data_IF_853460277467
#
_entry.id   IF_853460277467
#
_cell.length_a   1.000
_cell.length_b   1.000
_cell.length_c   1.000
_cell.angle_alpha   90.00
_cell.angle_beta   90.00
_cell.angle_gamma   90.00
#
_symmetry.space_group_name_H-M   'P 1'
#
loop_
_entity.id
_entity.type
_entity.pdbx_description
1 polymer ?
#
# COMPACT_ATOMS: atom_id res chain seq x y z
N UNK A 1 0.41 -0.76 -26.22
CA UNK A 1 -0.90 -1.07 -26.00
C UNK A 1 -1.71 0.29 -26.69
N UNK A 2 -2.08 1.01 -27.44
CA UNK A 2 -2.93 2.49 -27.57
C UNK A 2 -3.89 2.16 -26.85
N UNK A 3 -3.94 3.32 -26.02
CA UNK A 3 -4.98 3.51 -24.78
C UNK A 3 -6.03 4.37 -25.57
N UNK A 4 -5.70 5.19 -26.65
CA UNK A 4 -6.32 6.19 -27.50
C UNK A 4 -6.91 7.21 -26.77
N UNK A 5 -6.52 7.40 -25.44
CA UNK A 5 -7.07 8.41 -24.54
C UNK A 5 -5.84 9.13 -24.51
N UNK A 6 -6.00 10.55 -24.23
CA UNK A 6 -5.32 11.71 -23.74
C UNK A 6 -4.76 11.60 -22.60
N UNK A 7 -3.19 11.68 -22.39
CA UNK A 7 -2.96 11.53 -20.96
C UNK A 7 -3.50 12.62 -19.81
N UNK A 8 -3.51 14.21 -20.43
CA UNK A 8 -3.68 14.98 -18.66
C UNK A 8 -5.72 14.40 -18.82
N UNK A 9 -6.04 14.35 -19.85
CA UNK A 9 -7.81 13.99 -19.96
C UNK A 9 -7.80 12.74 -18.53
N UNK A 10 -6.76 11.60 -19.26
CA UNK A 10 -7.30 10.64 -18.11
C UNK A 10 -6.39 10.56 -16.62
N UNK A 11 -5.71 11.45 -16.17
CA UNK A 11 -5.22 12.46 -14.99
C UNK A 11 -6.47 12.81 -14.49
N UNK A 12 -7.36 13.55 -15.25
CA UNK A 12 -8.19 14.35 -14.62
C UNK A 12 -9.19 13.30 -14.01
N UNK A 13 -9.71 12.31 -15.16
CA UNK A 13 -10.93 11.73 -14.77
C UNK A 13 -10.15 10.89 -13.37
N UNK A 14 -8.77 10.27 -13.40
CA UNK A 14 -8.73 9.65 -11.89
C UNK A 14 -8.31 10.63 -10.80
N UNK A 15 -8.12 12.07 -11.45
CA UNK A 15 -8.21 12.95 -10.25
C UNK A 15 -9.28 12.70 -9.47
N UNK A 16 -10.35 12.94 -10.17
CA UNK A 16 -11.84 13.22 -9.81
C UNK A 16 -12.87 12.08 -9.21
N UNK A 17 -11.79 10.55 -9.51
CA UNK A 17 -11.84 9.44 -8.91
C UNK A 17 -11.54 9.35 -8.04
N UNK A 18 -12.85 8.96 -6.87
CA UNK A 18 -12.69 8.79 -5.36
C UNK A 18 -11.80 7.62 -4.91
N UNK A 19 -11.48 7.05 -5.91
CA UNK A 19 -10.69 6.16 -5.22
C UNK A 19 -9.39 5.98 -5.38
N UNK A 20 -8.63 7.41 -6.08
CA UNK A 20 -7.19 7.67 -6.37
C UNK A 20 -6.55 8.05 -4.84
N UNK A 21 -6.12 7.49 -4.38
CA UNK A 21 -5.21 7.78 -2.78
C UNK A 21 -4.17 7.22 -2.62
N UNK A 22 -3.27 8.10 -1.50
CA UNK A 22 -2.41 7.74 -1.05
C UNK A 22 -2.77 7.27 0.83
N UNK A 23 -2.29 6.29 1.23
CA UNK A 23 -2.24 6.41 2.50
C UNK A 23 -2.08 7.52 3.25
N UNK A 24 -3.15 8.56 4.27
CA UNK A 24 -2.72 10.00 5.05
C UNK A 24 -1.59 9.45 5.80
N UNK A 25 -1.60 8.04 6.41
CA UNK A 25 -0.40 7.76 7.21
C UNK A 25 1.09 7.97 6.71
N UNK A 26 1.23 8.40 4.98
CA UNK A 26 2.15 8.12 3.98
C UNK A 26 3.32 9.69 4.54
N UNK A 27 2.42 10.43 5.41
CA UNK A 27 3.03 11.94 5.72
C UNK A 27 3.02 12.36 7.00
N UNK A 28 2.36 11.73 7.57
CA UNK A 28 2.17 12.12 9.51
C UNK A 28 2.67 11.33 10.27
N UNK A 29 3.52 11.66 10.96
CA UNK A 29 3.52 10.98 12.27
C UNK A 29 2.40 10.81 13.15
N UNK A 30 1.54 11.96 13.29
CA UNK A 30 1.04 12.14 14.72
C UNK A 30 -0.75 11.80 13.83
N UNK A 31 -0.92 10.13 13.29
CA UNK A 31 -2.05 9.64 12.51
C UNK A 31 -3.04 9.37 13.98
N UNK A 32 -4.52 10.26 13.75
CA UNK A 32 -5.43 9.40 14.30
C UNK A 32 -6.47 9.04 13.29
N UNK A 33 -7.82 8.25 13.48
CA UNK A 33 -8.26 7.27 12.68
C UNK A 33 -9.72 8.69 11.96
N UNK A 34 -9.52 9.94 12.05
CA UNK A 34 -10.12 11.22 11.90
C UNK A 34 -10.12 11.17 10.58
N UNK A 35 -8.62 11.18 9.74
CA UNK A 35 -8.25 11.51 8.44
C UNK A 35 -8.51 10.36 7.43
N UNK A 36 -9.68 10.26 7.09
CA UNK A 36 -10.15 9.27 6.36
C UNK A 36 -9.45 8.69 4.87
N UNK A 37 -9.38 9.47 4.14
CA UNK A 37 -8.85 9.60 2.97
C UNK A 37 -8.07 10.84 2.11
N UNK A 38 -6.69 10.55 2.14
CA UNK A 38 -5.72 11.54 1.31
C UNK A 38 -5.98 11.08 -0.43
N UNK A 39 -6.40 12.31 -0.80
CA UNK A 39 -6.71 12.05 -2.11
C UNK A 39 -5.45 12.34 -2.72
N UNK A 40 -4.56 11.79 -4.17
CA UNK A 40 -3.40 12.37 -4.86
C UNK A 40 -3.90 13.34 -5.50
N UNK A 41 -2.91 13.98 -5.26
CA UNK A 41 -3.06 15.37 -5.88
C UNK A 41 -3.21 15.08 -7.66
N UNK A 42 -3.10 16.00 -8.44
CA UNK A 42 -3.35 15.77 -10.03
C UNK A 42 -1.77 15.35 -10.72
N UNK A 43 -0.45 15.95 -9.79
CA UNK A 43 0.62 15.74 -10.43
C UNK A 43 1.19 14.27 -9.56
N UNK A 44 0.73 13.94 -8.40
CA UNK A 44 1.17 12.42 -8.00
C UNK A 44 0.50 11.34 -8.86
N UNK A 45 -0.89 11.59 -9.48
CA UNK A 45 -1.88 10.91 -10.12
C UNK A 45 -0.99 10.56 -11.52
N UNK A 46 -0.76 12.00 -12.05
CA UNK A 46 0.39 11.51 -13.55
C UNK A 46 1.59 11.13 -13.69
N UNK A 47 1.89 10.99 -11.85
CA UNK A 47 3.08 10.48 -12.01
C UNK A 47 3.06 9.02 -12.09
N UNK A 48 2.30 8.39 -11.37
CA UNK A 48 1.76 7.06 -11.26
C UNK A 48 0.82 6.35 -12.61
N UNK A 49 0.13 7.39 -13.61
CA UNK A 49 -0.31 6.74 -14.72
C UNK A 49 0.94 6.71 -15.75
N UNK A 50 2.17 7.64 -15.76
CA UNK A 50 3.11 7.80 -16.67
C UNK A 50 3.92 6.49 -16.76
N UNK A 51 3.52 5.69 -18.19
CA UNK A 51 3.86 4.44 -18.26
C UNK A 51 5.53 4.36 -17.77
N UNK A 52 6.35 5.78 -18.38
CA UNK A 52 8.05 5.58 -18.70
C UNK A 52 8.42 5.71 -17.43
N UNK A 53 7.71 6.12 -15.91
CA UNK A 53 8.46 5.91 -14.70
C UNK A 53 8.47 4.83 -14.41
N UNK A 54 8.32 3.28 -14.72
CA UNK A 54 8.52 2.50 -14.96
C UNK A 54 9.59 1.59 -15.78
N UNK A 55 10.10 2.16 -16.44
CA UNK A 55 10.69 1.78 -17.63
C UNK A 55 12.27 1.75 -16.84
N UNK A 56 12.18 0.60 -15.80
CA UNK A 56 13.32 -0.20 -14.77
C UNK A 56 13.49 -1.58 -15.21
N UNK A 57 14.54 -2.24 -14.45
CA UNK A 57 14.19 -3.88 -14.34
C UNK A 57 13.31 -4.27 -13.35
N UNK A 58 13.01 -4.06 -12.78
CA UNK A 58 12.22 -4.23 -11.86
C UNK A 58 10.56 -3.67 -11.72
N UNK A 59 11.07 -2.32 -12.25
CA UNK A 59 9.13 -2.02 -12.50
C UNK A 59 8.47 -2.32 -13.21
N UNK A 60 9.21 -2.53 -14.29
CA UNK A 60 8.54 -2.83 -15.94
C UNK A 60 7.37 -3.95 -15.85
N UNK A 61 7.50 -4.84 -14.69
CA UNK A 61 6.44 -5.83 -14.26
C UNK A 61 5.22 -5.45 -13.92
N UNK A 62 5.37 -4.30 -13.67
CA UNK A 62 3.53 -3.54 -13.76
C UNK A 62 3.13 -3.88 -14.96
N UNK A 63 3.51 -3.88 -16.17
CA UNK A 63 3.57 -4.20 -17.25
C UNK A 63 3.07 -5.86 -17.81
N UNK A 64 3.55 -6.32 -17.02
CA UNK A 64 3.94 -8.05 -17.25
C UNK A 64 2.61 -8.71 -17.55
N UNK A 65 1.99 -9.27 -18.55
CA UNK A 65 0.84 -10.15 -18.71
C UNK A 65 0.51 -10.68 -17.59
N UNK A 66 -0.64 -10.68 -16.97
CA UNK A 66 -1.05 -11.71 -15.61
C UNK A 66 -1.21 -12.97 -15.93
N UNK A 67 -1.73 -13.55 -17.30
CA UNK A 67 -1.65 -14.77 -17.81
C UNK A 67 -0.73 -16.12 -17.29
N UNK A 68 -1.51 -17.11 -17.69
CA UNK A 68 -0.08 -18.04 -17.36
C UNK A 68 0.51 -18.99 -18.21
N UNK A 69 1.47 -17.65 -19.37
CA UNK A 69 2.18 -17.81 -20.40
C UNK A 69 3.95 -18.63 -20.22
N UNK A 70 3.85 -18.83 -19.24
CA UNK A 70 5.40 -18.70 -19.08
C UNK A 70 5.76 -19.90 -17.79
N UNK A 71 6.64 -20.66 -18.16
CA UNK A 71 7.19 -21.85 -17.15
C UNK A 71 7.57 -21.03 -15.60
N UNK A 72 6.38 -21.38 -14.53
CA UNK A 72 6.70 -20.88 -13.32
C UNK A 72 7.22 -21.92 -12.33
N UNK A 73 7.74 -21.84 -11.54
CA UNK A 73 8.29 -22.85 -10.40
C UNK A 73 8.12 -22.13 -9.33
N UNK A 74 7.96 -23.05 -8.16
CA UNK A 74 7.55 -23.20 -6.99
C UNK A 74 8.60 -22.42 -6.00
N UNK A 75 9.68 -22.17 -6.66
CA UNK A 75 11.35 -21.47 -6.43
C UNK A 75 10.82 -20.32 -6.98
N UNK A 76 10.35 -20.14 -7.81
CA UNK A 76 9.92 -18.63 -7.73
C UNK A 76 9.24 -17.98 -7.27
N UNK A 77 7.84 -18.44 -6.74
CA UNK A 77 6.90 -18.46 -5.48
C UNK A 77 7.16 -18.31 -4.94
N UNK A 78 8.08 -18.94 -4.01
CA UNK A 78 8.31 -18.68 -2.43
C UNK A 78 9.06 -17.58 -2.51
N UNK A 79 10.10 -17.48 -3.58
CA UNK A 79 10.41 -16.30 -3.54
C UNK A 79 9.93 -14.72 -3.48
N UNK A 80 8.93 -15.01 -4.34
CA UNK A 80 7.83 -13.71 -4.24
C UNK A 80 7.19 -14.06 -2.47
N UNK A 81 7.04 -14.98 -2.04
CA UNK A 81 6.52 -14.60 -1.02
C UNK A 81 7.72 -14.84 0.68
N UNK A 82 8.89 -14.06 -0.10
CA UNK A 82 10.46 -14.12 0.93
C UNK A 82 9.50 -13.04 1.85
N UNK A 83 10.37 -13.05 3.02
CA UNK A 83 10.11 -12.23 4.50
C UNK A 83 8.76 -12.27 4.76
N UNK A 84 7.91 -12.95 4.36
CA UNK A 84 6.36 -13.13 5.09
C UNK A 84 6.44 -14.83 5.44
N UNK A 85 5.45 -15.06 6.04
CA UNK A 85 4.60 -16.05 7.18
C UNK A 85 4.95 -17.34 6.38
N UNK A 86 3.88 -16.89 4.73
CA UNK A 86 3.69 -17.55 3.85
C UNK A 86 5.10 -18.34 3.14
N UNK A 87 6.10 -17.86 3.03
CA UNK A 87 7.66 -18.56 2.83
C UNK A 87 7.71 -19.68 3.76
N UNK A 88 7.28 -19.54 4.94
CA UNK A 88 7.41 -20.62 5.93
C UNK A 88 7.29 -22.38 5.02
N UNK A 89 7.94 -22.69 5.22
CA UNK A 89 7.88 -24.23 4.38
C UNK A 89 7.47 -24.23 3.06
N UNK A 90 6.97 -24.95 2.23
CA UNK A 90 6.55 -25.23 0.84
C UNK A 90 4.61 -25.29 0.24
N UNK A 91 4.37 -25.21 1.07
CA UNK A 91 2.81 -25.52 1.08
C UNK A 91 2.20 -24.05 0.60
N UNK A 92 2.42 -22.84 0.90
CA UNK A 92 1.53 -22.23 0.24
C UNK A 92 2.36 -21.71 -1.04
N UNK A 93 3.79 -22.37 -1.33
CA UNK A 93 4.16 -21.76 -2.58
C UNK A 93 3.53 -22.54 -3.94
N UNK A 94 3.10 -24.08 -3.21
CA UNK A 94 2.71 -25.40 -3.91
C UNK A 94 1.16 -25.02 -4.31
N UNK A 95 0.24 -24.21 -3.04
CA UNK A 95 -0.78 -24.27 -3.32
C UNK A 95 -0.64 -22.97 -4.67
N UNK A 96 -0.43 -22.15 -4.54
CA UNK A 96 -0.23 -20.62 -5.21
C UNK A 96 -0.43 -20.89 -6.89
N UNK A 97 1.42 -21.77 -6.87
CA UNK A 97 1.65 -22.16 -8.15
C UNK A 97 0.49 -23.40 -9.00
N UNK A 98 -0.18 -24.28 -8.52
CA UNK A 98 -1.21 -24.95 -8.41
C UNK A 98 -2.50 -23.74 -8.64
N UNK A 99 -2.47 -22.85 -8.06
CA UNK A 99 -4.14 -22.15 -8.21
C UNK A 99 -3.73 -20.97 -9.41
N UNK A 100 -2.74 -20.84 -10.06
CA UNK A 100 -2.37 -20.35 -10.69
C UNK A 100 -2.39 -21.28 -12.23
N UNK A 101 -1.85 -22.18 -12.21
CA UNK A 101 -1.93 -22.82 -13.76
C UNK A 101 -3.81 -23.24 -13.61
N UNK A 102 -4.32 -23.55 -12.19
CA UNK A 102 -5.31 -24.25 -12.67
C UNK A 102 -6.57 -22.56 -12.87
N UNK A 103 -5.91 -21.86 -13.13
CA UNK A 103 -7.51 -20.30 -13.45
C UNK A 103 -6.14 -20.16 -14.52
N UNK A 104 -5.58 -20.13 -14.93
CA UNK A 104 -4.89 -19.60 -16.47
C UNK A 104 -4.30 -18.34 -15.96
N UNK A 105 -3.61 -18.22 -14.60
CA UNK A 105 -3.06 -16.66 -14.05
C UNK A 105 -1.80 -17.16 -13.92
N UNK A 106 -0.87 -16.45 -13.83
CA UNK A 106 0.12 -16.17 -13.44
C UNK A 106 0.38 -16.31 -11.62
N UNK A 107 0.92 -17.17 -11.34
CA UNK A 107 1.21 -17.39 -9.56
C UNK A 107 2.27 -16.40 -9.22
N UNK A 108 3.17 -15.70 -9.82
CA UNK A 108 3.81 -15.17 -9.32
C UNK A 108 3.14 -13.48 -8.49
N UNK A 109 2.29 -12.65 -9.62
CA UNK A 109 0.64 -11.96 -9.80
C UNK A 109 0.00 -12.02 -8.35
N UNK A 110 -0.11 -13.65 -8.34
CA UNK A 110 -0.91 -14.39 -7.16
C UNK A 110 -0.99 -14.11 -5.84
N UNK A 111 0.68 -14.42 -5.64
CA UNK A 111 1.65 -14.54 -4.70
C UNK A 111 1.75 -13.00 -4.07
N UNK A 112 2.10 -11.83 -4.99
CA UNK A 112 2.35 -10.25 -4.72
C UNK A 112 0.99 -10.12 -4.25
N UNK A 113 -0.02 -10.26 -4.88
CA UNK A 113 -1.51 -9.74 -4.56
C UNK A 113 -1.92 -10.28 -3.17
N UNK A 114 -1.87 -11.69 -3.15
CA UNK A 114 -1.59 -11.96 -1.60
C UNK A 114 -1.30 -10.78 -0.67
N UNK A 115 0.18 -10.96 -0.86
CA UNK A 115 0.95 -10.25 -0.12
C UNK A 115 0.22 -8.93 0.24
N UNK A 116 -0.01 -8.23 -0.84
CA UNK A 116 -0.23 -6.86 -1.03
C UNK A 116 -1.53 -6.19 0.30
N UNK A 117 -2.83 -7.50 -0.18
CA UNK A 117 -4.02 -7.81 0.51
C UNK A 117 -3.98 -8.04 1.93
N UNK A 118 -3.09 -8.74 2.57
CA UNK A 118 -2.75 -9.79 3.52
C UNK A 118 -1.75 -9.23 4.09
N UNK A 119 -0.82 -8.52 4.37
CA UNK A 119 1.02 -8.84 4.55
C UNK A 119 1.69 -10.00 4.69
N UNK A 120 0.99 -10.56 3.69
CA UNK A 120 1.56 -12.62 3.91
C UNK A 120 1.60 -12.48 5.76
N UNK A 121 0.91 -12.38 6.34
CA UNK A 121 1.21 -12.86 7.79
C UNK A 121 0.03 -13.16 8.41
N UNK A 122 -0.14 -14.54 8.65
CA UNK A 122 -1.05 -16.08 8.85
C UNK A 122 -1.97 -15.02 10.14
N UNK A 123 -1.72 -14.50 11.25
CA UNK A 123 -2.12 -13.51 12.20
C UNK A 123 -3.35 -12.83 11.57
N UNK A 124 -3.51 -12.60 10.61
CA UNK A 124 -4.11 -11.42 9.55
C UNK A 124 -5.85 -11.96 9.94
N UNK A 125 -6.51 -11.30 10.26
CA UNK A 125 -7.86 -11.60 10.63
C UNK A 125 -8.45 -12.25 9.28
N UNK A 126 -8.11 -11.82 8.20
CA UNK A 126 -8.56 -12.42 6.29
C UNK A 126 -8.07 -13.67 6.44
N UNK A 127 -6.92 -13.84 7.10
CA UNK A 127 -6.13 -15.28 6.50
C UNK A 127 -5.82 -16.29 7.86
N UNK A 128 -6.19 -15.95 8.97
CA UNK A 128 -5.72 -16.85 9.79
C UNK A 128 -6.52 -18.08 10.33
N UNK A 129 -8.12 -17.98 9.81
CA UNK A 129 -9.41 -19.15 9.87
C UNK A 129 -9.48 -18.94 11.42
N UNK A 130 -9.03 -17.98 12.31
CA UNK A 130 -9.22 -17.71 13.23
C UNK A 130 -10.73 -16.70 14.18
N UNK A 131 -11.05 -15.81 12.74
CA UNK A 131 -12.21 -15.12 13.34
C UNK A 131 -13.33 -15.72 13.98
N UNK A 132 -13.67 -14.94 15.21
CA UNK A 132 -15.08 -15.79 16.14
C UNK A 132 -16.30 -15.91 15.15
N UNK A 133 -16.05 -14.62 14.59
CA UNK A 133 -17.59 -14.72 13.71
C UNK A 133 -18.05 -15.54 12.34
N UNK A 134 -16.74 -15.95 12.00
CA UNK A 134 -16.42 -16.68 10.55
C UNK A 134 -14.86 -17.96 10.81
N UNK A 135 -15.47 -18.81 12.24
CA UNK A 135 -14.10 -19.63 12.23
C UNK A 135 -14.05 -20.52 11.28
N UNK A 136 -12.96 -20.81 10.77
CA UNK A 136 -12.32 -21.20 9.73
C UNK A 136 -12.09 -21.34 8.20
N UNK A 137 -13.57 -19.92 7.94
CA UNK A 137 -12.93 -19.31 6.76
C UNK A 137 -11.96 -18.48 6.68
N UNK A 138 -11.28 -18.13 5.09
CA UNK A 138 -10.21 -17.42 4.78
C UNK A 138 -10.54 -16.95 3.46
N UNK A 139 -9.75 -15.39 3.44
CA UNK A 139 -10.17 -15.02 2.52
C UNK A 139 -8.53 -14.02 1.75
N UNK A 140 -7.53 -14.76 1.20
CA UNK A 140 -6.59 -14.39 0.86
C UNK A 140 -5.91 -12.93 0.12
N UNK A 141 -7.29 -12.91 -0.71
CA UNK A 141 -7.34 -11.55 -1.74
C UNK A 141 -8.16 -10.38 -1.15
N UNK A 142 -8.56 -10.82 0.11
CA UNK A 142 -9.17 -9.22 0.56
C UNK A 142 -10.76 -8.99 -0.21
N UNK A 143 -11.33 -9.70 -1.09
CA UNK A 143 -12.16 -9.61 -1.55
C UNK A 143 -13.53 -9.74 -0.87
N UNK A 144 -14.45 -8.36 -1.32
CA UNK A 144 -15.44 -8.21 -0.12
C UNK A 144 -15.45 -7.29 0.87
N UNK A 145 -13.98 -7.05 0.79
CA UNK A 145 -13.79 -6.44 1.98
C UNK A 145 -13.94 -4.70 2.53
N UNK A 146 -14.87 -4.32 1.78
CA UNK A 146 -15.43 -2.64 1.71
C UNK A 146 -15.05 -2.23 3.47
N UNK A 147 -15.53 -2.75 4.12
CA UNK A 147 -15.14 -1.21 5.50
C UNK A 147 -14.21 -2.53 6.51
N UNK A 148 -13.98 -3.53 5.92
CA UNK A 148 -13.07 -4.25 6.66
C UNK A 148 -12.89 -5.85 6.67
N UNK A 149 -11.88 -6.25 6.76
CA UNK A 149 -11.78 -8.05 6.79
C UNK A 149 -13.12 -8.65 7.26
N UNK A 150 -13.65 -8.85 8.01
CA UNK A 150 -14.98 -9.40 8.62
C UNK A 150 -15.93 -9.25 7.62
N UNK A 151 -15.99 -8.40 6.44
CA UNK A 151 -17.18 -8.12 5.46
C UNK A 151 -16.67 -9.09 4.29
N UNK A 152 -15.09 -9.00 4.42
CA UNK A 152 -14.43 -10.08 3.21
C UNK A 152 -14.89 -11.65 3.76
N UNK A 153 -14.60 -11.97 4.90
CA UNK A 153 -14.91 -13.16 5.53
C UNK A 153 -16.82 -13.03 5.45
N UNK A 154 -17.45 -12.65 5.57
CA UNK A 154 -18.78 -12.82 5.75
C UNK A 154 -19.01 -13.32 3.98
N UNK A 155 -18.32 -12.47 3.01
CA UNK A 155 -18.94 -12.97 1.98
C UNK A 155 -18.11 -13.99 1.21
N UNK A 156 -16.75 -14.36 1.85
CA UNK A 156 -16.24 -15.67 1.70
C UNK A 156 -17.31 -16.87 2.37
N UNK A 157 -17.79 -16.83 3.26
CA UNK A 157 -18.47 -17.78 3.89
C UNK A 157 -19.84 -18.83 3.41
N UNK A 158 -20.38 -17.40 2.39
CA UNK A 158 -21.05 -17.89 1.61
C UNK A 158 -21.38 -18.96 0.78
N UNK A 159 -22.24 -19.53 -0.01
CA UNK A 159 -22.58 -20.72 -0.47
C UNK A 159 -22.82 -19.74 -2.04
N UNK A 160 -21.86 -19.79 -3.09
CA UNK A 160 -21.71 -19.57 -4.27
C UNK A 160 -20.50 -19.54 -5.80
N UNK A 161 -20.29 -19.19 -6.51
CA UNK A 161 -19.24 -19.28 -7.46
C UNK A 161 -18.29 -18.78 -6.59
N UNK A 162 -17.00 -19.26 -7.44
CA UNK A 162 -15.68 -19.11 -7.17
C UNK A 162 -14.83 -20.65 -6.03
N UNK A 163 -16.04 -21.47 -6.02
CA UNK A 163 -15.68 -22.60 -4.44
C UNK A 163 -16.09 -22.03 -3.30
N UNK A 164 -16.51 -21.12 -3.03
CA UNK A 164 -17.26 -20.62 -2.19
C UNK A 164 -18.26 -21.78 -1.28
N UNK A 165 -18.35 -21.55 -0.06
CA UNK A 165 -17.52 -20.96 0.84
C UNK A 165 -16.23 -21.50 0.75
N UNK A 166 -15.31 -20.51 1.50
CA UNK A 166 -13.62 -20.70 1.41
C UNK A 166 -13.39 -20.89 2.64
N UNK A 167 -13.64 -22.63 3.17
CA UNK A 167 -13.37 -22.65 4.36
C UNK A 167 -11.90 -23.68 4.71
N UNK A 168 -11.25 -23.70 3.62
CA UNK A 168 -9.96 -24.03 3.09
C UNK A 168 -9.37 -23.35 2.71
N UNK A 169 -8.19 -23.25 3.28
CA UNK A 169 -7.00 -21.92 2.70
C UNK A 169 -6.33 -22.23 0.95
N UNK A 170 -6.33 -23.21 0.70
CA UNK A 170 -6.67 -23.98 -0.66
C UNK A 170 -8.05 -23.49 -1.73
N UNK A 171 -9.07 -23.45 -1.22
CA UNK A 171 -10.24 -23.19 -1.53
C UNK A 171 -9.99 -21.37 -1.94
N UNK A 172 -9.76 -20.49 -0.97
CA UNK A 172 -9.81 -19.37 -0.81
C UNK A 172 -8.47 -18.85 -2.00
N UNK A 173 -7.40 -19.62 -1.70
CA UNK A 173 -6.22 -18.95 -3.06
C UNK A 173 -7.26 -19.42 -4.73
N UNK A 174 -7.28 -20.76 -4.76
CA UNK A 174 -8.11 -20.77 -5.76
C UNK A 174 -9.12 -20.29 -6.23
N UNK A 175 -10.30 -19.85 -5.60
CA UNK A 175 -11.43 -19.56 -6.20
C UNK A 175 -11.39 -17.97 -6.30
N UNK A 176 -10.58 -17.31 -5.33
CA UNK A 176 -9.86 -16.17 -5.14
C UNK A 176 -9.33 -15.70 -6.33
N UNK A 177 -8.16 -16.58 -7.04
CA UNK A 177 -7.42 -16.60 -8.38
C UNK A 177 -8.32 -16.68 -9.54
N UNK A 178 -9.33 -17.88 -9.52
CA UNK A 178 -10.84 -17.40 -10.25
C UNK A 178 -11.27 -16.72 -10.63
N UNK A 179 -11.78 -15.61 -9.60
CA UNK A 179 -12.84 -14.33 -9.10
C UNK A 179 -11.88 -13.88 -10.07
N UNK A 180 -10.42 -13.45 -9.60
CA UNK A 180 -9.46 -12.36 -10.59
C UNK A 180 -9.53 -12.74 -11.77
N UNK A 181 -9.06 -13.59 -12.63
CA UNK A 181 -9.49 -14.17 -13.50
C UNK A 181 -11.07 -13.64 -14.67
N UNK A 182 -11.85 -13.96 -13.67
CA UNK A 182 -13.07 -13.72 -14.25
C UNK A 182 -13.36 -12.50 -14.41
N UNK A 183 -13.04 -11.69 -13.21
CA UNK A 183 -13.73 -10.33 -13.62
C UNK A 183 -12.52 -9.34 -13.82
N UNK A 184 -11.21 -9.47 -13.67
CA UNK A 184 -10.03 -8.51 -14.49
C UNK A 184 -9.41 -8.90 -15.34
N UNK A 185 -9.24 -10.04 -15.54
CA UNK A 185 -7.98 -10.61 -16.78
C UNK A 185 -9.10 -10.54 -18.08
N UNK A 186 -10.33 -11.57 -17.97
CA UNK A 186 -11.35 -11.64 -19.12
C UNK A 186 -11.71 -10.09 -19.07
N UNK A 187 -11.61 -9.59 -18.60
CA UNK A 187 -12.60 -7.84 -19.14
C UNK A 187 -11.41 -7.28 -19.44
N UNK A 188 -10.37 -7.65 -19.75
CA UNK A 188 -9.15 -6.88 -20.47
C UNK A 188 -8.62 -5.68 -19.91
N UNK A 189 -8.37 -6.13 -18.30
CA UNK A 189 -7.24 -5.81 -17.48
C UNK A 189 -6.01 -6.64 -17.36
N UNK A 190 -5.44 -7.23 -18.53
CA UNK A 190 -4.23 -8.39 -18.38
C UNK A 190 -3.02 -7.61 -17.71
N UNK A 191 -2.93 -6.33 -16.53
CA UNK A 191 -1.77 -6.47 -16.65
C UNK A 191 -2.30 -5.54 -14.78
N UNK A 192 -0.92 -6.13 -14.11
CA UNK A 192 -1.30 -5.02 -12.85
C UNK A 192 -1.89 -3.44 -12.65
N UNK A 193 -0.50 -2.67 -13.97
CA UNK A 193 -0.93 -1.43 -14.18
C UNK A 193 -2.79 -1.11 -14.66
N UNK A 194 -3.53 -2.03 -15.60
CA UNK A 194 -4.70 -1.86 -16.32
C UNK A 194 -5.66 -2.39 -14.95
N UNK A 195 -5.23 -3.38 -14.21
CA UNK A 195 -6.23 -3.40 -12.92
C UNK A 195 -6.06 -2.15 -11.87
N UNK A 196 -5.06 -1.65 -11.92
CA UNK A 196 -5.57 -0.32 -11.30
C UNK A 196 -5.72 0.94 -11.94
N UNK A 197 -5.97 1.26 -13.10
CA UNK A 197 -6.14 2.60 -13.54
C UNK A 197 -7.73 2.23 -14.61
N UNK A 198 -7.44 0.91 -15.28
CA UNK A 198 -8.72 0.33 -16.06
C UNK A 198 -8.42 1.18 -17.41
N UNK A 199 -7.46 1.65 -17.76
CA UNK A 199 -6.93 2.28 -19.44
C UNK A 199 -6.68 1.97 -20.20
N UNK A 200 -7.15 0.41 -20.71
CA UNK A 200 -6.47 -0.75 -21.48
C UNK A 200 -7.20 -0.41 -22.82
N UNK A 201 -6.48 -0.71 -23.70
CA UNK A 201 -8.00 -0.38 -25.20
C UNK A 201 -8.86 -1.73 -24.84
N UNK A 202 -8.20 -2.78 -24.34
CA UNK A 202 -9.16 -4.50 -24.42
C UNK A 202 -10.49 -3.87 -23.27
N UNK A 203 -10.03 -3.42 -22.18
CA UNK A 203 -11.10 -2.87 -21.38
C UNK A 203 -12.40 -2.92 -21.55
N UNK A 204 -13.35 -4.15 -21.17
CA UNK A 204 -14.86 -4.38 -21.14
C UNK A 204 -15.79 -3.64 -20.18
N UNK A 205 -14.89 -2.82 -19.09
CA UNK A 205 -16.02 -1.39 -18.40
C UNK A 205 -15.65 -0.57 -18.77
N UNK A 206 -16.40 0.55 -18.51
CA UNK A 206 -15.94 2.31 -18.18
C UNK A 206 -14.69 2.09 -17.82
N UNK A 207 -13.88 3.19 -18.79
CA UNK A 207 -12.17 3.57 -18.44
C UNK A 207 -12.29 4.31 -16.68
N UNK A 208 -11.16 4.43 -16.25
CA UNK A 208 -11.14 4.34 -14.84
C UNK A 208 -12.18 3.99 -14.17
N UNK A 209 -13.00 2.71 -14.33
CA UNK A 209 -14.04 2.10 -13.39
C UNK A 209 -13.62 1.02 -13.04
N UNK A 210 -13.98 0.16 -12.07
CA UNK A 210 -13.73 -1.04 -12.00
C UNK A 210 -12.10 -1.47 -11.60
N UNK A 211 -11.73 -0.15 -10.40
CA UNK A 211 -10.03 -0.59 -10.38
C UNK A 211 -10.27 -1.73 -9.02
N UNK A 212 -9.35 -2.67 -8.84
CA UNK A 212 -9.06 -3.40 -8.15
C UNK A 212 -8.47 -3.27 -6.67
N UNK A 213 -7.91 -1.94 -7.13
CA UNK A 213 -7.44 -1.46 -6.00
C UNK A 213 -7.48 0.35 -6.33
N UNK A 214 -7.15 0.83 -4.71
CA UNK A 214 -7.34 2.52 -4.62
C UNK A 214 -6.03 2.83 -4.76
N UNK A 215 -4.97 2.32 -4.10
CA UNK A 215 -3.33 2.91 -3.46
C UNK A 215 -2.74 2.88 -4.89
N UNK A 216 -2.00 4.12 -5.09
CA UNK A 216 -1.39 4.69 -6.01
C UNK A 216 -0.40 3.87 -6.35
N UNK A 217 0.26 3.35 -5.00
CA UNK A 217 1.60 2.74 -5.19
C UNK A 217 1.49 1.06 -5.21
N UNK A 218 0.18 0.48 -4.67
CA UNK A 218 0.31 -0.75 -4.45
C UNK A 218 0.80 -1.41 -5.74
N UNK A 219 0.51 -1.33 -6.75
CA UNK A 219 1.02 -1.81 -8.02
C UNK A 219 2.57 -1.99 -8.11
N UNK A 220 3.25 -0.66 -7.96
CA UNK A 220 4.39 -0.83 -8.11
C UNK A 220 5.02 -2.10 -7.04
N UNK A 221 4.61 -1.96 -5.65
CA UNK A 221 5.12 -3.12 -4.81
C UNK A 221 5.03 -4.74 -5.44
N UNK A 222 3.20 -4.76 -5.91
CA UNK A 222 3.79 -6.18 -6.40
C UNK A 222 4.54 -6.62 -7.72
N UNK A 223 5.00 -5.48 -8.71
CA UNK A 223 5.35 -5.52 -9.87
C UNK A 223 7.04 -5.63 -9.31
N UNK A 224 7.61 -5.25 -8.18
CA UNK A 224 9.00 -5.44 -7.76
C UNK A 224 8.71 -7.33 -6.96
N UNK A 225 7.79 -7.74 -6.65
CA UNK A 225 7.18 -8.84 -5.76
C UNK A 225 7.37 -9.95 -6.93
N UNK A 226 6.98 -9.65 -8.14
CA UNK A 226 7.01 -10.44 -9.38
C UNK A 226 8.60 -10.60 -9.59
N UNK A 227 9.08 -9.67 -10.43
CA UNK A 227 10.12 -9.38 -10.57
C UNK A 227 11.27 -10.52 -9.38
N UNK A 228 10.89 -10.54 -8.27
CA UNK A 228 11.92 -11.54 -7.81
C UNK A 228 11.64 -13.24 -8.08
N UNK A 229 10.64 -13.48 -8.08
CA UNK A 229 10.09 -14.95 -8.54
C UNK A 229 10.77 -15.30 -10.17
N UNK A 230 10.57 -14.14 -10.99
CA UNK A 230 10.95 -14.32 -12.16
C UNK A 230 12.39 -14.22 -12.33
N UNK A 231 13.44 -13.24 -11.54
CA UNK A 231 14.52 -14.05 -11.10
C UNK A 231 15.16 -15.10 -10.80
N UNK A 232 14.42 -15.61 -9.91
CA UNK A 232 14.81 -17.04 -9.27
C UNK A 232 14.18 -18.20 -10.22
N UNK A 233 13.85 -17.79 -11.38
CA UNK A 233 13.08 -18.83 -11.96
C UNK A 233 13.91 -19.41 -13.62
N UNK A 234 15.14 -18.07 -13.60
CA UNK A 234 15.85 -17.63 -14.74
C UNK A 234 15.10 -17.24 -15.72
N UNK A 235 13.91 -16.22 -15.28
CA UNK A 235 14.06 -15.30 -16.50
C UNK A 235 13.52 -16.10 -18.18
N UNK A 236 13.26 -17.88 -18.05
CA UNK A 236 13.58 -18.50 -19.08
C UNK A 236 12.26 -18.73 -19.80
N UNK A 237 11.04 -17.38 -19.63
CA UNK A 237 9.59 -17.47 -20.23
C UNK A 237 9.27 -16.35 -21.21
N UNK A 238 9.04 -16.36 -21.84
CA UNK A 238 8.09 -15.10 -22.79
C UNK A 238 7.25 -14.52 -22.06
N UNK A 239 8.25 -13.29 -21.59
CA UNK A 239 7.61 -12.09 -20.90
C UNK A 239 6.91 -11.48 -22.32
N UNK A 240 4.90 -10.91 -22.04
CA UNK A 240 4.62 -10.42 -22.52
C UNK A 240 4.26 -8.94 -22.07
N UNK A 241 4.67 -8.03 -22.93
CA UNK A 241 4.74 -6.47 -21.86
C UNK A 241 3.18 -5.47 -22.91
N UNK A 242 2.00 -5.56 -21.92
CA UNK A 242 1.66 -4.36 -22.50
C UNK A 242 1.68 -3.25 -22.11
N UNK A 243 2.78 -2.30 -22.50
CA UNK A 243 2.44 -1.10 -21.88
C UNK A 243 1.67 0.22 -22.90
N UNK A 244 0.79 0.95 -21.47
CA UNK A 244 -0.27 1.46 -22.02
C UNK A 244 1.01 3.00 -22.64
N UNK A 245 0.08 3.33 -23.81
CA UNK A 245 0.46 4.76 -24.91
C UNK A 245 -0.55 5.66 -24.80
N UNK A 246 -0.35 6.81 -24.28
CA UNK A 246 -1.30 7.80 -24.07
C UNK A 246 -0.77 8.57 -25.08
N UNK A 247 -1.90 9.28 -25.84
CA UNK A 247 -2.09 10.33 -26.86
C UNK A 247 -1.75 11.78 -25.77
N UNK A 248 -0.97 12.73 -26.99
CA UNK A 248 -0.47 14.07 -26.42
C UNK A 248 0.38 13.49 -24.24
N UNK A 249 1.09 12.49 -24.99
CA UNK A 249 1.85 12.96 -23.26
C UNK A 249 2.96 13.78 -23.51
N UNK A 250 3.37 14.71 -22.14
CA UNK A 250 4.19 15.42 -21.94
C UNK A 250 5.87 15.06 -22.38
N UNK A 251 6.28 15.84 -23.02
CA UNK A 251 7.55 15.36 -23.40
C UNK A 251 8.46 15.03 -22.40
N UNK A 252 8.41 15.32 -21.45
CA UNK A 252 9.27 15.00 -19.57
C UNK A 252 8.17 14.56 -18.81
N UNK A 253 8.79 13.20 -18.81
CA UNK A 253 8.00 12.71 -17.25
C UNK A 253 7.72 13.41 -16.43
N UNK A 254 6.65 13.42 -15.92
CA UNK A 254 5.96 13.53 -14.59
C UNK A 254 6.84 13.08 -13.40
N UNK A 255 7.79 13.94 -13.13
CA UNK A 255 8.62 13.74 -11.96
C UNK A 255 8.01 14.40 -10.55
N UNK A 256 7.49 13.43 -9.60
CA UNK A 256 7.23 14.13 -8.27
C UNK A 256 8.62 14.35 -8.11
N UNK A 257 8.95 15.78 -7.42
CA UNK A 257 10.03 15.80 -7.24
C UNK A 257 10.45 15.01 -5.96
N UNK A 258 11.56 13.94 -6.21
CA UNK A 258 11.56 12.65 -5.23
C UNK A 258 12.35 13.29 -4.15
N UNK A 259 12.82 14.73 -4.00
CA UNK A 259 14.05 15.29 -2.94
C UNK A 259 12.63 15.75 -1.96
N UNK A 260 11.82 15.97 -2.43
CA UNK A 260 10.53 16.66 -1.27
C UNK A 260 9.82 15.49 -1.02
N UNK A 261 9.83 14.45 -1.44
CA UNK A 261 9.76 12.87 -0.80
C UNK A 261 10.16 12.60 0.19
N UNK A 262 11.48 12.82 -0.16
CA UNK A 262 12.61 12.10 1.29
C UNK A 262 12.90 13.09 2.28
N UNK A 263 12.25 14.38 2.48
CA UNK A 263 12.85 15.02 3.92
C UNK A 263 12.18 14.52 5.04
N UNK A 264 12.34 13.79 5.79
CA UNK A 264 12.01 13.03 6.77
C UNK A 264 11.31 13.97 7.62
N UNK A 265 9.83 14.84 8.15
CA UNK A 265 9.94 15.05 9.75
C UNK A 265 10.68 14.51 10.71
N UNK A 266 11.81 15.48 11.47
CA UNK A 266 12.36 15.00 12.38
C UNK A 266 11.78 15.88 13.46
N UNK A 267 11.05 15.03 14.66
CA UNK A 267 11.56 15.44 15.93
C UNK A 267 12.03 15.39 16.65
N UNK A 268 12.93 16.09 17.40
CA UNK A 268 14.30 17.01 17.82
C UNK A 268 14.28 15.98 19.51
N UNK A 269 12.90 15.71 19.62
CA UNK A 269 12.89 14.70 21.01
C UNK A 269 11.56 13.64 20.89
N UNK A 270 11.86 12.57 20.60
CA UNK A 270 10.74 11.41 20.62
C UNK A 270 11.64 10.63 21.91
N UNK A 271 10.92 10.81 22.74
CA UNK A 271 11.17 10.08 23.87
C UNK A 271 9.62 9.18 24.24
N UNK A 272 8.58 8.99 22.79
CA UNK A 272 7.88 9.20 23.28
C UNK A 272 7.83 7.24 22.73
N UNK A 273 6.71 6.72 23.12
CA UNK A 273 6.13 5.51 23.19
C UNK A 273 5.00 5.24 21.68
N UNK A 274 5.67 4.48 20.70
CA UNK A 274 4.62 4.08 19.91
C UNK A 274 3.80 2.99 20.36
N UNK A 275 2.37 2.52 19.11
CA UNK A 275 1.54 1.61 19.34
C UNK A 275 1.31 1.21 18.35
N UNK A 276 1.54 -0.03 17.67
CA UNK A 276 1.50 -0.31 16.40
C UNK A 276 -0.08 -0.83 16.14
N UNK A 277 -0.52 -0.13 15.15
CA UNK A 277 -2.35 -0.08 15.09
C UNK A 277 -2.51 -1.35 14.22
N UNK A 278 -1.31 -2.37 13.32
CA UNK A 278 -1.96 -3.57 13.39
C UNK A 278 -0.19 -4.27 13.53
N UNK A 279 -0.39 -5.79 13.25
CA UNK A 279 1.02 -6.63 12.79
C UNK A 279 1.99 -5.75 12.12
N UNK A 280 3.27 -5.61 12.55
CA UNK A 280 4.07 -4.78 11.56
C UNK A 280 5.41 -5.40 11.71
N UNK A 281 6.08 -5.43 10.60
CA UNK A 281 7.53 -5.88 10.47
C UNK A 281 8.63 -5.16 10.85
N UNK A 282 9.68 -5.45 11.89
CA UNK A 282 10.14 -4.52 12.37
C UNK A 282 11.57 -5.13 11.19
N UNK A 283 12.23 -4.14 10.43
CA UNK A 283 13.20 -4.99 9.05
C UNK A 283 14.39 -4.20 9.56
N UNK A 284 15.79 -4.85 8.71
CA UNK A 284 16.74 -4.26 8.82
C UNK A 284 16.90 -2.78 8.23
N UNK A 285 15.90 -2.74 7.43
CA UNK A 285 16.30 -1.22 6.96
C UNK A 285 15.08 -0.31 6.47
N UNK A 286 15.20 0.76 6.17
CA UNK A 286 13.87 1.89 6.18
C UNK A 286 12.96 1.75 4.63
N UNK A 287 13.03 0.37 4.34
CA UNK A 287 11.91 0.12 2.93
C UNK A 287 11.91 -1.07 3.19
N UNK A 288 10.72 -1.36 2.17
CA UNK A 288 9.49 -3.19 2.61
C UNK A 288 10.36 -4.16 2.08
N UNK A 289 11.67 -4.32 1.37
CA UNK A 289 12.30 -4.57 0.30
C UNK A 289 13.69 -5.27 1.74
N UNK A 290 14.19 -4.35 2.51
CA UNK A 290 14.32 -5.02 3.83
C UNK A 290 14.07 -6.67 4.19
N UNK A 291 15.06 -7.40 4.97
CA UNK A 291 14.73 -8.58 5.64
C UNK A 291 13.64 -8.33 7.15
N UNK A 292 12.99 -9.03 7.27
CA UNK A 292 11.96 -9.22 8.22
C UNK A 292 12.78 -9.77 9.66
N UNK A 293 13.52 -8.32 10.58
CA UNK A 293 14.04 -9.05 11.91
C UNK A 293 13.10 -9.50 12.58
N UNK A 294 11.87 -9.02 12.96
CA UNK A 294 11.07 -9.76 14.01
C UNK A 294 9.27 -9.03 13.61
N UNK A 295 8.21 -9.66 14.26
CA UNK A 295 7.04 -9.41 13.96
C UNK A 295 6.66 -8.51 15.39
N UNK A 296 5.97 -7.14 15.27
CA UNK A 296 5.60 -6.47 16.10
C UNK A 296 3.97 -6.79 16.32
N UNK A 297 3.36 -6.82 17.06
CA UNK A 297 1.86 -7.59 17.48
C UNK A 297 0.78 -6.26 17.40
N UNK A 298 -0.07 -6.69 16.58
CA UNK A 298 -1.06 -5.54 17.18
C UNK A 298 -1.36 -4.83 18.30
N UNK A 299 -1.48 -3.14 18.22
CA UNK A 299 -1.24 -2.97 19.83
C UNK A 299 -0.31 -2.97 20.96
N UNK A 300 0.71 -3.70 20.06
CA UNK A 300 2.05 -3.81 20.81
C UNK A 300 2.52 -2.11 21.15
N UNK A 301 3.49 -1.67 22.30
CA UNK A 301 4.10 -0.72 22.58
C UNK A 301 5.76 -0.39 22.57
N UNK A 302 6.37 0.47 22.08
CA UNK A 302 7.50 0.32 21.77
C UNK A 302 8.42 2.12 22.08
N UNK A 303 9.59 1.59 21.87
CA UNK A 303 10.31 3.19 21.59
C UNK A 303 10.56 3.71 20.48
N UNK A 304 10.48 4.55 20.54
CA UNK A 304 10.89 5.25 18.45
C UNK A 304 12.60 5.97 19.01
N UNK A 305 12.84 6.13 18.05
CA UNK A 305 14.52 6.76 18.50
C UNK A 305 14.61 7.82 17.52
N UNK A 306 14.12 7.61 16.57
CA UNK A 306 14.13 8.60 15.26
C UNK A 306 13.07 8.38 14.02
N UNK A 307 12.72 9.48 13.09
CA UNK A 307 12.25 9.08 11.81
C UNK A 307 13.29 9.14 10.58
N UNK A 308 12.90 8.54 10.10
CA UNK A 308 14.33 8.39 8.68
C UNK A 308 13.18 8.40 7.51
N UNK A 309 14.07 9.24 6.39
CA UNK A 309 13.34 8.52 4.69
C UNK A 309 13.26 7.30 4.78
N UNK A 310 12.97 6.68 3.48
CA UNK A 310 13.12 5.63 3.02
C UNK A 310 14.16 5.50 2.37
N UNK A 311 14.90 4.17 1.71
CA UNK A 311 16.12 4.36 1.36
C UNK A 311 15.61 4.48 -0.38
N UNK A 312 16.59 4.52 -1.19
CA UNK A 312 15.81 4.76 -2.87
C UNK A 312 15.92 3.17 -3.62
N UNK A 313 15.55 1.78 -2.65
CA UNK A 313 15.86 0.68 -2.89
C UNK A 313 14.10 0.66 -3.73
N UNK A 314 13.13 1.15 -3.28
CA UNK A 314 12.23 1.09 -4.18
C UNK A 314 11.08 2.67 -4.41
N UNK A 315 11.21 3.48 -5.54
CA UNK A 315 11.07 4.64 -5.89
C UNK A 315 9.53 4.46 -5.33
N UNK A 316 8.95 3.80 -5.81
CA UNK A 316 6.94 3.69 -5.69
C UNK A 316 6.69 4.08 -4.41
N UNK A 317 7.36 3.26 -3.48
CA UNK A 317 6.66 2.90 -2.22
C UNK A 317 7.34 4.53 -1.51
N UNK A 318 8.50 4.69 -1.87
CA UNK A 318 9.04 5.90 -0.97
C UNK A 318 8.17 7.46 -1.52
N UNK A 319 7.70 7.34 -2.29
CA UNK A 319 6.81 8.14 -2.60
C UNK A 319 5.61 8.21 -2.14
N UNK A 320 4.54 7.27 -1.66
CA UNK A 320 3.77 6.86 -1.44
C UNK A 320 3.73 6.82 0.43
N UNK A 321 4.92 6.35 0.77
CA UNK A 321 5.16 5.86 2.03
C UNK A 321 6.42 5.79 2.74
N UNK A 322 7.12 7.69 2.45
CA UNK A 322 8.61 7.79 2.53
C UNK A 322 9.17 7.89 4.09
N UNK A 323 8.16 7.65 4.68
CA UNK A 323 8.46 7.59 6.56
C UNK A 323 8.70 6.44 7.06
N UNK A 324 9.78 6.32 7.45
CA UNK A 324 10.13 4.82 8.54
C UNK A 324 10.28 5.33 10.00
N UNK A 325 10.10 4.73 11.12
CA UNK A 325 10.81 5.14 12.36
C UNK A 325 11.60 3.76 12.69
N UNK A 326 12.84 4.25 13.67
CA UNK A 326 13.83 3.66 13.86
C UNK A 326 13.31 3.64 15.31
N UNK A 327 13.06 2.09 15.67
CA UNK A 327 12.50 2.08 17.13
C UNK A 327 13.70 0.65 17.89
N UNK A 328 12.77 0.36 18.77
CA UNK A 328 13.45 -0.91 19.92
C UNK A 328 11.91 -1.74 19.98
N UNK A 329 12.29 -2.88 20.09
CA UNK A 329 11.10 -3.60 20.53
C UNK A 329 11.62 -5.35 20.89
N UNK A 330 10.93 -5.41 21.94
CA UNK A 330 11.73 -6.69 22.60
C UNK A 330 13.24 -6.67 22.36
N UNK A 331 14.06 -6.12 22.46
CA UNK A 331 15.42 -6.04 22.78
C UNK A 331 15.83 -5.76 21.04
N UNK A 332 14.98 -5.85 20.18
CA UNK A 332 15.81 -5.31 18.69
C UNK A 332 15.54 -4.22 18.19
N UNK A 333 16.61 -3.55 17.58
CA UNK A 333 16.43 -2.47 16.77
C UNK A 333 16.29 -2.77 15.41
N UNK A 334 15.09 -1.96 14.57
CA UNK A 334 14.91 -1.77 13.14
C UNK A 334 14.22 -0.72 12.99
N UNK A 335 13.46 -0.89 11.99
CA UNK A 335 12.75 0.11 11.49
C UNK A 335 11.33 -0.51 10.93
N UNK A 336 10.42 0.39 11.44
CA UNK A 336 8.65 0.17 11.00
C UNK A 336 8.47 1.29 10.12
N UNK A 337 7.41 1.31 9.28
CA UNK A 337 6.65 2.03 8.80
C UNK A 337 5.81 3.05 9.50
N UNK A 338 5.93 4.11 8.83
CA UNK A 338 5.46 5.26 9.71
C UNK A 338 3.74 5.06 10.05
N UNK A 339 3.19 4.30 8.78
CA UNK A 339 1.56 4.55 8.47
C UNK A 339 0.95 3.58 9.37
N UNK A 340 1.72 2.51 9.64
CA UNK A 340 1.40 0.97 10.46
C UNK A 340 1.54 1.44 11.98
N UNK A 341 2.07 2.82 12.41
CA UNK A 341 2.52 2.52 13.95
C UNK A 341 1.04 4.23 14.27
N UNK A 342 0.59 4.39 15.71
CA UNK A 342 0.36 5.79 16.35
C UNK A 342 1.31 6.05 17.04
N UNK A 343 1.86 7.31 16.79
CA UNK A 343 2.36 8.24 17.82
C UNK A 343 1.36 8.88 18.62
N UNK A 344 1.67 8.85 20.15
CA UNK A 344 0.76 9.69 21.18
C UNK A 344 1.64 10.32 21.94
N UNK A 345 1.61 11.77 21.33
CA UNK A 345 2.03 12.93 22.36
C UNK A 345 0.97 13.44 22.86
N UNK A 346 0.69 13.70 24.08
CA UNK A 346 -0.26 14.56 24.91
C UNK A 346 0.28 15.80 25.22
N UNK A 347 -0.62 16.61 25.31
CA UNK A 347 0.01 18.04 26.02
C UNK A 347 -1.10 18.58 26.61
N UNK A 348 -1.03 18.93 28.06
CA UNK A 348 -2.19 19.39 28.40
C UNK A 348 -1.82 21.44 28.46
N UNK A 349 -3.12 21.70 27.77
CA UNK A 349 -3.00 23.29 27.26
C UNK A 349 -3.95 23.85 27.84
N UNK A 350 -3.86 24.78 28.85
CA UNK A 350 -5.16 25.67 29.77
C UNK A 350 -5.63 26.34 28.05
N UNK A 351 -6.68 27.02 28.76
CA UNK A 351 -7.54 28.08 27.80
C UNK A 351 -6.54 29.26 27.64
N UNK A 352 -6.76 29.44 26.02
CA UNK A 352 -5.88 30.96 26.05
C UNK A 352 -4.08 30.55 26.11
N UNK A 353 -3.48 29.30 26.63
CA UNK A 353 -2.03 29.55 26.12
C UNK A 353 -1.77 28.68 25.00
N UNK A 354 -0.81 28.56 24.46
CA UNK A 354 -0.19 28.51 23.06
C UNK A 354 1.05 27.47 23.45
N UNK A 355 1.06 26.49 22.52
CA UNK A 355 2.06 25.62 22.40
C UNK A 355 2.54 25.00 21.38
N UNK A 356 3.74 25.23 20.44
CA UNK A 356 4.21 24.69 19.17
C UNK A 356 4.71 23.58 19.17
N UNK A 357 4.65 22.92 18.21
CA UNK A 357 4.04 21.59 17.84
C UNK A 357 5.81 21.32 17.63
N UNK A 358 6.89 20.68 17.92
CA UNK A 358 8.51 20.23 18.16
C UNK A 358 8.35 19.69 16.43
N UNK A 359 8.50 20.10 15.33
CA UNK A 359 9.10 19.52 14.21
C UNK A 359 10.83 20.18 13.64
N UNK A 360 11.59 19.18 12.81
CA UNK A 360 11.81 19.52 11.77
C UNK A 360 11.98 18.83 10.80
N UNK A 361 12.11 19.89 9.99
CA UNK A 361 11.87 19.27 8.19
C UNK A 361 13.78 19.04 7.87
N UNK A 362 13.68 18.21 6.89
CA UNK A 362 14.71 17.95 6.38
C UNK A 362 15.29 18.89 5.43
N UNK A 363 13.90 18.59 4.75
CA UNK A 363 14.07 20.39 3.51
C UNK A 363 12.91 21.57 4.11
N UNK A 364 13.92 22.62 4.44
CA UNK A 364 13.16 23.99 4.77
C UNK A 364 11.83 24.32 3.93
N UNK A 365 11.84 24.19 2.75
CA UNK A 365 11.27 23.87 1.61
C UNK A 365 9.83 22.90 1.34
N UNK A 366 9.93 22.29 2.44
CA UNK A 366 8.41 21.40 2.46
C UNK A 366 7.45 21.79 3.11
N UNK A 367 6.25 21.84 2.49
CA UNK A 367 5.16 22.77 2.94
C UNK A 367 4.65 21.90 4.40
N UNK A 368 4.67 21.85 5.15
CA UNK A 368 3.83 21.69 6.53
C UNK A 368 2.21 22.01 6.81
N UNK A 369 1.88 20.94 6.88
CA UNK A 369 -0.09 21.07 7.25
C UNK A 369 -0.19 20.74 8.11
N UNK A 370 -1.08 21.85 8.89
CA UNK A 370 -1.83 20.81 10.73
C UNK A 370 -3.25 21.46 10.47
N UNK A 371 -4.11 20.25 10.95
CA UNK A 371 -5.14 20.32 11.51
C UNK A 371 -5.77 19.77 12.85
N UNK A 372 -6.80 20.69 13.09
CA UNK A 372 -7.57 20.09 13.67
C UNK A 372 -8.41 19.24 13.94
N UNK A 373 -8.46 18.64 14.62
CA UNK A 373 -9.54 17.84 14.74
C UNK A 373 -11.15 18.39 15.58
N UNK A 374 -10.69 19.01 15.91
CA UNK A 374 -12.28 20.07 17.03
C UNK A 374 -11.52 21.61 17.00
N UNK A 375 -11.58 22.44 16.23
CA UNK A 375 -11.24 23.84 16.23
C UNK A 375 -11.93 24.11 17.83
N UNK A 376 -13.01 24.33 17.85
CA UNK A 376 -13.61 24.77 19.19
C UNK A 376 -13.05 24.38 20.49
N UNK A 377 -12.12 23.11 20.57
CA UNK A 377 -11.48 22.62 21.81
C UNK A 377 -9.70 23.39 21.50
N UNK A 378 -9.32 23.27 20.49
CA UNK A 378 -7.94 24.19 19.92
C UNK A 378 -7.42 24.47 18.33
N UNK A 379 -7.09 25.06 18.44
CA UNK A 379 -6.72 25.92 16.61
C UNK A 379 -5.48 25.49 17.23
N UNK A 380 -4.66 25.11 15.86
CA UNK A 380 -3.54 25.27 15.13
C UNK A 380 -3.42 26.41 13.71
N UNK A 381 -2.27 26.88 13.73
CA UNK A 381 -1.57 27.60 12.77
C UNK A 381 -0.91 26.84 11.93
N UNK A 382 -0.86 27.98 10.40
CA UNK A 382 0.35 27.57 9.56
C UNK A 382 1.84 27.04 10.30
N UNK A 383 2.06 27.65 11.49
CA UNK A 383 3.27 27.36 11.85
C UNK A 383 3.17 26.17 12.89
N UNK A 384 2.04 25.36 12.93
CA UNK A 384 1.87 24.71 14.39
C UNK A 384 1.97 25.08 15.44
N UNK A 385 1.55 26.45 15.53
CA UNK A 385 1.12 26.84 17.06
C UNK A 385 -0.49 26.53 17.30
N UNK A 386 -0.45 25.77 18.56
CA UNK A 386 -1.61 25.09 19.06
C UNK A 386 -2.21 26.14 20.07
N UNK A 387 -3.26 26.62 19.94
CA UNK A 387 -4.10 27.52 21.12
C UNK A 387 -4.87 26.85 21.58
N UNK A 388 -5.41 26.36 22.99
CA UNK A 388 -6.36 26.37 23.39
C UNK A 388 -7.48 27.29 23.65
N UNK A 389 -9.00 26.56 23.33
CA UNK A 389 -9.99 27.90 23.13
C UNK A 389 -11.01 27.40 23.96
N UNK A 390 -11.66 26.19 24.87
CA UNK A 390 -12.39 25.55 25.29
C UNK A 390 -11.66 24.34 26.07
N UNK A 391 -12.40 23.49 27.37
CA UNK A 391 -12.01 22.14 27.89
C UNK A 391 -12.39 21.57 26.97
N UNK A 392 -11.47 20.44 26.84
CA UNK A 392 -12.11 18.98 25.82
C UNK A 392 -10.78 18.48 25.65
N UNK A 393 -10.76 17.53 24.28
CA UNK A 393 -9.98 16.81 23.94
C UNK A 393 -9.68 17.30 22.45
N UNK A 394 -9.25 17.20 21.59
CA UNK A 394 -8.89 17.16 20.27
C UNK A 394 -7.37 16.59 20.17
N UNK A 395 -7.09 15.89 18.88
CA UNK A 395 -5.83 16.02 18.20
C UNK A 395 -5.44 16.67 16.89
N UNK A 396 -4.14 17.35 17.19
CA UNK A 396 -3.82 17.79 16.09
C UNK A 396 -2.96 17.19 15.20
N UNK A 397 -3.18 17.04 13.70
CA UNK A 397 -2.73 16.68 12.79
C UNK A 397 -1.76 17.41 12.18
N UNK A 398 -0.34 16.53 12.01
CA UNK A 398 0.84 17.47 11.26
C UNK A 398 0.80 16.45 9.52
N UNK A 399 0.96 17.05 8.54
CA UNK A 399 1.23 16.60 7.48
C UNK A 399 2.47 17.02 7.00
N UNK A 400 3.45 16.14 5.87
CA UNK A 400 4.27 17.09 5.23
C UNK A 400 4.32 16.80 3.71
N UNK A 401 4.58 17.85 2.81
CA UNK A 401 3.96 18.49 1.55
C UNK A 401 4.00 17.52 0.46
N UNK A 402 4.51 17.02 -0.10
CA UNK A 402 4.92 16.70 -1.47
C UNK A 402 3.79 15.83 -1.98
N UNK A 403 3.19 16.52 -3.18
CA UNK A 403 2.35 15.20 -4.06
C UNK A 403 0.82 14.94 -3.63
N UNK A 404 0.44 15.43 -2.85
CA UNK A 404 -0.99 15.10 -2.19
C UNK A 404 -1.55 16.15 -1.91
N UNK A 405 -3.40 16.56 -1.32
CA UNK A 405 -3.93 17.73 -0.63
C UNK A 405 -4.84 16.66 0.62
N UNK A 406 -4.72 17.08 1.17
CA UNK A 406 -5.40 16.91 2.18
C UNK A 406 -6.51 17.45 2.30
N UNK A 407 -7.77 16.22 2.28
CA UNK A 407 -9.12 16.52 2.26
C UNK A 407 -9.51 15.97 3.48
N UNK A 408 -10.21 17.38 4.19
CA UNK A 408 -10.57 17.28 5.52
C UNK A 408 -12.15 16.87 5.69
#
# INVERSE_FOLDING_TARGET
>A
DQTNLDFATAVDKEANNALSYLSPSACSFLMSSAVKNTYANSNTIAYYMDPRNYFNEKDIFLFVDIDNHSSYTQAGVKSVLSGTDLAKGDTYAKTILNAGSKNDMNPYFLAGKIITETGGLLSQTAISGKNKKYPGIYNFYNIGAYTGAEDGLKWASQKGSYQRPWNTQTKSISGGASMIYSNFYKQGQETIYYTRFNVGPRAAYAKYYHQYMSSLYGGANEAERMYKGYQTSGMNGNCVFHIPVFKRMPSTCSLLNLSDARDAVHFTKVTEKAKAKAEVRLRSGPANTYDTLKTIPTGATFHIHGGVATDNSNKAYQIANPYWFYVTYAGTKGYVSAEMIQVSTSYNLKKGSTHTLPYTLADSADPVYFLSSNTAVAKVDAKGKVTGVKNGSCTIYTFCGGGFDAVG
#
